data_IF_464353417225
#
_entry.id   IF_464353417225
#
_cell.length_a   1.000
_cell.length_b   1.000
_cell.length_c   1.000
_cell.angle_alpha   90.00
_cell.angle_beta   90.00
_cell.angle_gamma   90.00
#
_symmetry.space_group_name_H-M   'P 1'
#
loop_
_entity.id
_entity.type
_entity.pdbx_description
1 polymer ?
#
# COMPACT_ATOMS: atom_id res chain seq x y z
N UNK A 1 14.56 32.65 6.67
CA UNK A 1 13.87 31.82 7.21
C UNK A 1 14.28 30.52 8.29
N UNK A 2 13.85 30.67 9.27
CA UNK A 2 13.93 29.30 10.07
C UNK A 2 12.76 28.49 10.04
N UNK A 3 12.35 27.06 10.04
CA UNK A 3 11.27 26.34 10.31
C UNK A 3 11.76 25.29 11.10
N UNK A 4 10.66 25.16 12.16
CA UNK A 4 10.45 23.92 12.71
C UNK A 4 9.55 22.64 12.10
N UNK A 5 10.19 21.57 11.97
CA UNK A 5 9.15 20.57 10.91
C UNK A 5 8.39 19.54 12.01
N UNK A 6 6.83 19.52 12.32
CA UNK A 6 6.93 18.69 13.53
C UNK A 6 5.73 17.59 12.86
N UNK A 7 6.26 16.99 11.21
CA UNK A 7 5.33 16.20 10.52
C UNK A 7 6.41 15.21 9.83
N UNK A 8 6.67 14.10 9.91
CA UNK A 8 7.47 13.38 8.51
C UNK A 8 7.11 13.91 7.25
N UNK A 9 5.78 13.54 6.29
CA UNK A 9 5.77 14.56 5.48
C UNK A 9 5.86 15.92 5.18
N UNK A 10 5.75 16.89 6.24
CA UNK A 10 6.23 18.16 5.68
C UNK A 10 8.05 18.47 5.84
N UNK A 11 8.49 17.49 6.69
CA UNK A 11 10.38 17.55 6.23
C UNK A 11 10.50 17.45 5.27
N UNK A 12 9.71 16.02 4.66
CA UNK A 12 10.01 15.16 3.48
C UNK A 12 9.51 16.71 2.08
N UNK A 13 8.50 17.12 2.57
CA UNK A 13 8.07 18.32 1.19
C UNK A 13 9.46 19.15 1.09
N UNK A 14 9.46 19.60 2.59
CA UNK A 14 10.56 21.07 2.57
C UNK A 14 11.88 20.65 2.11
N UNK A 15 12.64 18.98 2.06
CA UNK A 15 13.84 18.49 1.41
C UNK A 15 13.45 18.27 0.06
N UNK A 16 12.43 17.80 -0.49
CA UNK A 16 12.10 17.98 -1.67
C UNK A 16 12.13 18.57 -2.94
N UNK A 17 11.84 20.32 -1.94
CA UNK A 17 12.00 21.42 -2.25
C UNK A 17 13.17 21.82 -2.44
N UNK A 18 14.11 21.57 -2.41
CA UNK A 18 15.73 21.85 -1.61
C UNK A 18 15.28 22.87 -0.64
N UNK A 19 15.01 22.72 0.06
CA UNK A 19 14.98 23.12 1.27
C UNK A 19 15.44 23.68 3.12
N UNK A 20 15.82 22.31 2.54
CA UNK A 20 16.19 21.36 4.17
C UNK A 20 16.96 22.24 4.95
N UNK A 21 17.83 22.99 4.49
CA UNK A 21 18.82 23.98 5.55
C UNK A 21 17.93 24.45 6.22
N UNK A 22 16.77 25.14 5.78
CA UNK A 22 15.88 25.68 6.24
C UNK A 22 15.96 25.46 8.06
N UNK A 23 15.38 24.25 8.25
CA UNK A 23 14.77 23.12 9.24
C UNK A 23 15.94 23.52 10.31
N UNK A 24 15.36 24.33 11.21
CA UNK A 24 16.01 24.05 12.81
C UNK A 24 15.98 22.99 13.66
N UNK A 25 15.05 22.62 13.42
CA UNK A 25 14.83 21.34 14.59
C UNK A 25 13.67 19.96 13.94
N UNK A 26 13.17 19.50 13.96
CA UNK A 26 12.52 18.44 13.76
C UNK A 26 11.62 17.47 14.75
N UNK A 27 10.44 16.92 14.86
CA UNK A 27 10.20 15.89 15.73
C UNK A 27 10.41 14.48 15.21
N UNK A 28 10.73 13.89 16.37
CA UNK A 28 11.25 12.44 16.72
C UNK A 28 11.18 11.41 16.04
N UNK A 29 9.92 11.57 14.51
CA UNK A 29 9.91 10.03 13.71
C UNK A 29 10.85 10.91 12.41
N UNK A 30 10.70 12.07 11.95
CA UNK A 30 11.33 12.58 10.94
C UNK A 30 12.51 11.76 10.88
N UNK A 31 12.35 11.31 9.46
CA UNK A 31 13.95 10.28 9.16
C UNK A 31 14.62 10.20 7.95
N UNK A 32 13.85 11.10 7.00
CA UNK A 32 14.38 11.09 5.77
C UNK A 32 14.35 12.44 5.35
N UNK A 33 15.21 12.97 4.23
CA UNK A 33 16.46 12.26 4.26
C UNK A 33 17.03 12.32 5.31
N UNK A 34 17.91 11.26 5.80
CA UNK A 34 18.73 10.72 6.44
C UNK A 34 19.83 12.23 7.52
N UNK A 35 20.75 12.17 5.81
CA UNK A 35 21.80 13.59 5.43
C UNK A 35 21.04 14.73 6.67
N UNK A 36 19.80 15.23 6.17
CA UNK A 36 19.43 16.15 6.30
C UNK A 36 19.23 16.14 8.12
N UNK A 37 18.10 15.39 8.44
CA UNK A 37 17.52 15.19 9.44
C UNK A 37 18.22 14.22 10.74
N UNK A 38 19.63 13.84 10.65
CA UNK A 38 20.22 13.27 11.69
C UNK A 38 20.49 14.17 12.54
N UNK A 39 21.32 15.18 12.25
CA UNK A 39 21.61 16.82 13.29
C UNK A 39 20.89 17.23 13.24
N UNK A 40 19.60 17.40 13.26
CA UNK A 40 18.59 18.69 14.06
C UNK A 40 18.15 18.04 14.80
N UNK A 41 18.07 19.31 16.08
CA UNK A 41 16.99 19.05 17.52
C UNK A 41 16.30 18.16 16.80
N UNK A 42 15.65 17.21 18.12
CA UNK A 42 14.53 16.96 18.54
C UNK A 42 13.22 17.24 19.26
N UNK A 43 12.72 17.87 18.73
CA UNK A 43 11.54 18.60 19.77
C UNK A 43 10.54 17.92 20.33
N UNK A 44 10.16 16.37 20.41
CA UNK A 44 9.51 15.31 21.12
C UNK A 44 8.79 14.48 19.92
N UNK A 45 8.06 13.84 20.69
CA UNK A 45 6.89 13.06 19.65
C UNK A 45 5.54 13.51 18.77
N UNK A 46 5.00 13.04 17.62
CA UNK A 46 4.59 13.49 16.98
C UNK A 46 3.08 14.35 17.57
N UNK A 47 2.33 13.68 19.02
CA UNK A 47 1.53 13.97 20.17
C UNK A 47 1.94 14.53 20.86
N UNK A 48 3.12 14.80 21.32
CA UNK A 48 3.50 15.01 22.68
C UNK A 48 4.92 16.45 22.55
N UNK A 49 5.27 16.68 21.22
CA UNK A 49 5.93 18.13 20.56
C UNK A 49 5.96 19.22 22.52
N UNK A 50 7.46 19.06 22.61
CA UNK A 50 8.06 20.12 23.44
C UNK A 50 8.07 21.80 22.62
N UNK A 51 6.49 21.93 23.09
CA UNK A 51 6.67 23.54 22.72
C UNK A 51 7.42 24.76 22.92
N UNK A 52 8.42 24.08 24.70
CA UNK A 52 9.39 25.13 24.67
C UNK A 52 10.96 24.86 24.29
N UNK A 53 10.87 23.61 23.61
CA UNK A 53 12.09 23.44 22.50
C UNK A 53 11.83 23.90 21.34
N UNK A 54 10.84 24.17 20.88
CA UNK A 54 10.34 24.50 19.57
C UNK A 54 10.94 26.35 19.53
N UNK A 55 9.95 27.02 20.74
CA UNK A 55 10.22 27.99 21.11
C UNK A 55 11.79 28.37 20.85
N UNK A 56 12.71 28.00 21.89
CA UNK A 56 14.08 28.27 21.90
C UNK A 56 14.79 27.88 20.46
N UNK A 57 14.68 27.16 19.20
CA UNK A 57 14.46 27.44 18.24
C UNK A 57 14.41 28.49 17.31
N UNK A 58 13.54 29.46 18.24
CA UNK A 58 13.03 30.70 17.11
C UNK A 58 12.61 30.57 15.83
N UNK A 59 11.79 30.14 15.86
CA UNK A 59 11.10 29.74 13.88
C UNK A 59 10.61 30.63 13.61
N UNK A 60 10.63 31.09 12.36
CA UNK A 60 9.96 32.08 11.54
C UNK A 60 8.63 31.08 10.98
N UNK A 61 8.29 30.18 11.34
CA UNK A 61 7.34 28.99 11.01
C UNK A 61 7.35 27.60 11.72
N UNK A 62 6.11 27.43 11.84
CA UNK A 62 6.69 25.66 12.01
C UNK A 62 5.31 25.03 11.21
N UNK A 63 6.40 24.19 10.84
CA UNK A 63 4.96 23.16 9.69
C UNK A 63 4.79 21.83 10.93
N UNK A 64 3.21 22.39 11.46
CA UNK A 64 2.43 21.20 12.26
C UNK A 64 1.31 20.64 11.24
N UNK A 65 0.72 19.40 11.45
CA UNK A 65 0.15 18.61 10.90
C UNK A 65 -1.48 18.39 11.19
N UNK A 66 -2.27 18.12 11.04
CA UNK A 66 -3.99 17.56 11.29
C UNK A 66 -4.71 16.25 11.07
N UNK A 67 -3.26 15.37 10.48
CA UNK A 67 -3.76 14.08 9.90
C UNK A 67 -3.92 12.74 10.75
N UNK A 68 -3.51 13.02 12.04
CA UNK A 68 -3.73 11.90 12.84
C UNK A 68 -4.84 12.52 14.50
N UNK A 69 -5.80 12.47 14.64
CA UNK A 69 -6.51 12.52 15.78
C UNK A 69 -5.35 12.97 17.27
N UNK A 70 -5.49 14.09 17.66
CA UNK A 70 -4.90 14.77 18.98
C UNK A 70 -3.66 15.77 18.33
N UNK A 71 -3.32 15.90 16.85
CA UNK A 71 -2.98 17.08 16.81
C UNK A 71 -3.51 18.74 16.91
N UNK A 72 -4.57 18.18 16.89
CA UNK A 72 -5.11 19.61 17.66
C UNK A 72 -4.96 20.11 18.59
N UNK A 73 -4.53 19.47 19.66
CA UNK A 73 -4.00 19.99 21.31
C UNK A 73 -2.73 20.39 21.05
N UNK A 74 -2.04 19.53 19.79
CA UNK A 74 -0.20 20.37 19.47
C UNK A 74 -0.47 22.16 18.97
N UNK A 75 -1.29 22.08 18.18
CA UNK A 75 -1.43 23.46 17.64
C UNK A 75 -2.19 24.46 18.25
N UNK A 76 -3.19 23.89 19.47
CA UNK A 76 -3.24 24.75 20.31
C UNK A 76 -2.43 25.20 21.45
N UNK A 77 -1.52 24.11 21.56
CA UNK A 77 -0.10 24.84 22.48
C UNK A 77 0.71 25.84 21.54
N UNK A 78 0.94 25.52 20.06
CA UNK A 78 1.64 26.58 19.28
C UNK A 78 0.88 27.94 19.43
N UNK A 79 -0.52 27.85 19.38
CA UNK A 79 -0.99 28.73 19.05
C UNK A 79 -0.97 29.96 20.77
N UNK A 80 -1.09 29.34 21.56
CA UNK A 80 -0.90 29.60 22.97
C UNK A 80 0.59 30.17 23.32
N UNK A 81 1.26 29.62 22.48
CA UNK A 81 2.69 29.68 22.91
C UNK A 81 3.29 31.10 21.78
N UNK A 82 1.94 31.54 20.97
CA UNK A 82 2.74 32.88 20.20
C UNK A 82 3.41 32.39 19.12
N UNK A 83 3.24 30.91 18.53
CA UNK A 83 4.55 30.17 17.41
C UNK A 83 3.79 30.39 16.34
N UNK A 84 4.37 31.17 15.41
CA UNK A 84 3.68 30.98 13.50
C UNK A 84 3.70 29.30 12.99
N UNK A 85 2.57 29.43 12.56
CA UNK A 85 2.48 28.02 12.12
C UNK A 85 1.62 27.53 10.77
N UNK A 86 1.62 26.94 10.60
CA UNK A 86 0.61 25.95 9.55
C UNK A 86 0.08 24.50 9.82
N UNK A 87 -0.86 23.94 9.39
CA UNK A 87 -1.60 22.66 9.73
C UNK A 87 -2.38 22.52 8.77
N UNK A 88 -1.26 21.94 7.71
CA UNK A 88 -2.00 21.18 6.75
C UNK A 88 -2.82 19.65 6.79
N UNK A 89 -4.62 19.63 6.43
CA UNK A 89 -4.72 18.39 6.85
C UNK A 89 -5.26 17.64 5.56
N UNK A 90 -4.25 16.87 4.84
CA UNK A 90 -4.66 16.36 3.14
C UNK A 90 -5.75 15.45 3.35
N UNK A 91 -6.93 15.23 2.62
CA UNK A 91 -7.62 14.59 2.48
C UNK A 91 -8.01 13.52 1.41
N UNK A 92 -7.51 14.17 0.19
CA UNK A 92 -7.22 13.37 -0.79
C UNK A 92 -5.90 13.79 -1.22
N UNK A 93 -5.47 13.61 -2.84
CA UNK A 93 -4.42 14.12 -3.22
C UNK A 93 -4.15 15.02 -3.71
N UNK A 94 -5.28 16.18 -3.83
CA UNK A 94 -5.33 17.43 -4.39
C UNK A 94 -5.15 18.10 -2.97
N UNK A 95 -5.36 18.11 -2.07
CA UNK A 95 -5.33 18.48 -0.57
C UNK A 95 -3.55 18.06 -0.41
N UNK A 96 -2.90 16.96 -0.88
CA UNK A 96 -1.73 16.86 -0.64
C UNK A 96 -0.33 17.79 -1.74
N UNK A 97 -1.20 17.85 -2.77
CA UNK A 97 -0.74 18.81 -4.15
C UNK A 97 -0.45 20.18 -3.54
N UNK A 98 -1.59 20.90 -3.31
CA UNK A 98 -2.17 22.21 -2.39
C UNK A 98 -1.07 22.06 -1.21
N UNK A 99 -0.64 21.41 -0.26
CA UNK A 99 -0.17 21.50 1.08
C UNK A 99 1.47 21.27 0.52
N UNK A 100 1.99 20.89 -0.29
CA UNK A 100 3.22 21.34 -1.02
C UNK A 100 3.60 22.17 -2.23
N UNK A 101 2.35 22.87 -2.83
CA UNK A 101 2.41 24.35 -2.46
C UNK A 101 2.26 25.97 -2.39
N UNK A 102 1.63 25.70 -0.95
CA UNK A 102 1.34 26.39 0.23
C UNK A 102 2.72 26.55 0.72
N UNK A 103 3.55 25.12 1.02
CA UNK A 103 4.57 25.22 1.78
C UNK A 103 5.59 26.07 0.47
N UNK A 104 5.81 25.38 -0.23
CA UNK A 104 6.80 26.00 -1.52
C UNK A 104 7.07 27.46 -1.86
N UNK A 105 5.49 28.03 -1.66
CA UNK A 105 5.10 29.78 -1.57
C UNK A 105 5.62 30.52 -0.17
N UNK A 106 5.23 29.92 0.57
CA UNK A 106 5.69 29.95 1.69
C UNK A 106 7.56 30.64 1.94
N UNK A 107 8.31 29.26 1.19
CA UNK A 107 9.56 29.24 0.98
C UNK A 107 10.30 30.00 0.59
N UNK A 108 9.48 30.65 -0.84
CA UNK A 108 9.55 31.71 -2.03
C UNK A 108 10.17 30.84 -3.01
N UNK A 109 9.79 29.65 -3.20
CA UNK A 109 10.28 28.59 -4.34
C UNK A 109 9.18 28.38 -5.26
N UNK A 110 7.89 29.00 -5.69
CA UNK A 110 6.31 28.33 -5.85
C UNK A 110 6.89 27.80 -6.88
N UNK A 111 7.84 27.87 -7.96
CA UNK A 111 8.43 27.14 -9.10
C UNK A 111 8.49 25.45 -9.02
N UNK A 112 9.40 25.50 -8.08
CA UNK A 112 9.76 24.16 -7.58
C UNK A 112 8.75 23.53 -6.83
N UNK A 113 7.87 24.31 -6.21
CA UNK A 113 6.33 23.53 -5.63
C UNK A 113 5.84 22.94 -7.06
N UNK A 114 5.18 23.86 -8.07
CA UNK A 114 5.10 23.61 -8.69
C UNK A 114 5.31 22.50 -9.81
N UNK A 115 7.03 22.45 -9.88
CA UNK A 115 7.58 21.31 -10.57
C UNK A 115 7.52 19.89 -9.41
N UNK A 116 7.35 19.82 -8.86
CA UNK A 116 7.36 18.82 -7.91
C UNK A 116 5.94 17.98 -7.82
N UNK A 117 4.34 18.74 -7.92
CA UNK A 117 3.79 18.50 -7.89
C UNK A 117 3.48 17.86 -9.16
N UNK A 118 3.95 18.51 -10.57
CA UNK A 118 3.88 17.77 -11.99
C UNK A 118 4.41 16.67 -11.94
N UNK A 119 5.45 16.44 -11.36
CA UNK A 119 6.38 15.29 -11.41
C UNK A 119 5.06 13.95 -10.62
N UNK A 120 4.63 14.41 -9.33
CA UNK A 120 4.03 13.34 -8.54
C UNK A 120 2.96 12.95 -9.35
N UNK A 121 1.87 14.23 -9.79
CA UNK A 121 0.68 14.22 -10.86
C UNK A 121 0.85 12.90 -12.26
N UNK A 122 2.42 13.23 -12.23
CA UNK A 122 2.31 12.40 -13.80
C UNK A 122 2.81 10.52 -13.22
N UNK A 123 2.35 10.20 -11.62
CA UNK A 123 2.49 9.26 -11.59
C UNK A 123 1.45 8.77 -10.41
N UNK A 124 0.60 9.16 -10.27
CA UNK A 124 -0.39 9.60 -9.09
C UNK A 124 -2.02 9.88 -9.58
N UNK A 125 -1.67 10.82 -10.75
CA UNK A 125 -3.40 11.02 -11.55
C UNK A 125 -4.02 9.76 -12.72
N UNK A 126 -4.99 9.71 -12.34
CA UNK A 126 -5.60 8.24 -12.86
C UNK A 126 -6.86 9.06 -13.39
N UNK A 127 -7.39 9.30 -14.63
CA UNK A 127 -8.63 9.46 -14.81
C UNK A 127 -9.93 8.72 -14.45
N UNK A 128 -10.72 8.94 -14.12
CA UNK A 128 -11.92 8.27 -13.70
C UNK A 128 -11.94 7.63 -12.56
N UNK A 129 -13.12 6.59 -12.50
CA UNK A 129 -13.37 5.68 -11.48
C UNK A 129 -12.80 5.00 -11.82
N UNK A 130 -12.37 3.54 -10.28
CA UNK A 130 -11.83 2.37 -10.93
C UNK A 130 -12.18 1.76 -11.78
N UNK A 131 -11.32 0.84 -12.33
CA UNK A 131 -11.93 0.10 -13.39
C UNK A 131 -12.65 -1.22 -12.33
N UNK A 132 -13.36 -1.15 -13.21
CA UNK A 132 -14.35 -2.41 -13.06
C UNK A 132 -13.68 -3.64 -12.68
N UNK A 133 -13.80 -4.27 -11.61
CA UNK A 133 -13.06 -5.44 -11.63
C UNK A 133 -11.84 -5.39 -10.92
N UNK A 134 -11.35 -3.78 -10.36
CA UNK A 134 -10.09 -3.44 -9.76
C UNK A 134 -9.93 -4.46 -8.41
N UNK A 135 -8.87 -5.02 -7.94
CA UNK A 135 -9.08 -5.69 -6.62
C UNK A 135 -9.14 -5.02 -5.62
N UNK A 136 -10.04 -5.17 -4.60
CA UNK A 136 -9.91 -4.33 -3.10
C UNK A 136 -8.48 -5.05 -2.08
N UNK A 137 -8.38 -3.82 -1.91
CA UNK A 137 -7.47 -4.04 -0.78
C UNK A 137 -7.46 -3.03 0.64
N UNK A 138 -7.44 -3.66 1.73
CA UNK A 138 -7.31 -3.62 2.95
C UNK A 138 -5.82 -2.73 3.22
N UNK A 139 -5.81 -1.41 3.24
CA UNK A 139 -4.60 -1.19 4.14
C UNK A 139 -4.41 -0.86 5.50
N UNK A 140 -3.84 -1.43 6.33
CA UNK A 140 -3.72 -1.81 7.94
C UNK A 140 -2.83 -0.46 7.76
N UNK A 141 -3.59 0.38 8.83
CA UNK A 141 -2.37 1.61 9.33
C UNK A 141 -2.26 1.13 10.77
N UNK A 142 -3.17 0.57 11.26
CA UNK A 142 -2.92 -0.48 12.89
C UNK A 142 -3.25 -1.27 12.77
N UNK A 143 -2.71 -2.06 13.67
CA UNK A 143 -3.45 -3.64 13.66
C UNK A 143 -4.44 -3.73 15.30
N UNK A 144 -4.82 -3.22 15.74
CA UNK A 144 -5.54 -3.41 16.77
C UNK A 144 -5.97 -2.16 17.75
N UNK A 145 -7.26 -1.40 16.91
CA UNK A 145 -7.98 -2.46 16.23
C UNK A 145 -7.33 -1.97 14.69
N UNK A 146 -7.83 -2.43 13.59
CA UNK A 146 -7.75 -2.32 12.39
C UNK A 146 -8.20 -1.15 11.73
N UNK A 147 -7.24 0.01 11.44
CA UNK A 147 -7.65 1.41 11.27
C UNK A 147 -7.26 0.77 9.20
N UNK A 148 -8.59 1.27 8.90
CA UNK A 148 -8.32 1.45 7.20
C UNK A 148 -8.79 2.66 6.72
N UNK A 149 -8.07 3.46 5.74
CA UNK A 149 -8.03 4.40 4.87
C UNK A 149 -10.23 4.45 4.94
N UNK A 150 -10.98 5.43 4.70
CA UNK A 150 -12.21 5.67 3.92
C UNK A 150 -12.04 6.47 2.75
N UNK A 151 -12.97 7.15 2.25
CA UNK A 151 -13.10 8.03 0.94
C UNK A 151 -12.47 9.03 1.12
N UNK A 152 -12.41 9.61 2.68
CA UNK A 152 -11.59 10.89 2.16
C UNK A 152 -9.97 10.77 2.90
N UNK A 153 -9.48 10.15 2.47
CA UNK A 153 -8.10 9.86 2.61
C UNK A 153 -7.27 10.18 1.36
N UNK A 154 -6.04 10.27 1.06
CA UNK A 154 -4.79 10.54 -0.01
C UNK A 154 -4.73 8.79 -0.22
N UNK A 155 -4.73 8.06 1.05
CA UNK A 155 -4.72 6.53 0.71
C UNK A 155 -5.22 5.84 -0.26
N UNK A 156 -6.54 6.03 0.09
CA UNK A 156 -7.62 6.01 -1.14
C UNK A 156 -7.06 6.26 -2.51
N UNK A 157 -7.36 7.67 -2.75
CA UNK A 157 -6.71 8.18 -4.07
C UNK A 157 -5.84 7.79 -4.82
N UNK A 158 -4.22 6.72 -3.78
CA UNK A 158 -3.00 6.71 -4.32
C UNK A 158 -3.14 4.44 -4.43
N UNK A 159 -4.48 3.83 -3.53
CA UNK A 159 -4.64 2.82 -4.23
C UNK A 159 -5.61 2.79 -5.45
N UNK A 160 -6.52 3.68 -5.75
CA UNK A 160 -7.20 3.86 -7.38
C UNK A 160 -5.99 4.21 -8.62
N UNK A 161 -5.03 5.06 -7.50
CA UNK A 161 -3.70 5.05 -8.95
C UNK A 161 -2.83 4.23 -9.03
N UNK A 162 -2.82 3.34 -8.16
CA UNK A 162 -1.89 1.81 -8.61
C UNK A 162 -3.89 0.77 -9.31
N UNK A 163 -4.79 1.23 -9.65
CA UNK A 163 -5.26 0.29 -10.02
C UNK A 163 -6.41 -0.63 -9.14
N UNK A 164 -6.32 -0.60 -8.03
CA UNK A 164 -6.98 -1.11 -6.64
C UNK A 164 -8.48 -0.12 -6.56
N UNK A 165 -8.81 -0.50 -5.39
CA UNK A 165 -9.88 -0.19 -4.82
C UNK A 165 -9.95 -0.16 -3.36
N UNK A 166 -10.19 0.55 -2.53
CA UNK A 166 -10.05 0.63 -1.02
C UNK A 166 -10.98 0.10 -0.45
N UNK A 167 -11.18 -0.60 0.42
CA UNK A 167 -12.48 -1.55 0.86
C UNK A 167 -13.54 -0.81 1.74
N UNK A 168 -12.98 0.45 2.27
CA UNK A 168 -14.24 1.62 2.25
C UNK A 168 -13.53 2.69 1.51
N UNK A 169 -13.68 2.62 0.32
CA UNK A 169 -13.58 3.81 -0.62
C UNK A 169 -15.39 4.58 -0.84
N UNK A 170 -16.36 4.15 -0.20
CA UNK A 170 -17.80 4.70 -0.42
C UNK A 170 -17.93 5.06 1.13
N UNK A 171 -17.06 4.97 2.32
CA UNK A 171 -17.39 6.02 3.67
C UNK A 171 -16.97 7.47 3.59
N UNK A 172 -17.61 8.01 3.58
CA UNK A 172 -17.23 9.45 3.75
C UNK A 172 -16.34 9.85 4.80
N UNK A 173 -15.62 9.53 5.56
CA UNK A 173 -14.61 9.59 6.44
C UNK A 173 -12.87 9.04 6.24
N UNK A 174 -12.36 9.88 6.98
CA UNK A 174 -10.89 9.73 6.47
C UNK A 174 -10.12 8.56 6.59
N UNK A 175 -10.17 7.83 7.98
CA UNK A 175 -10.28 6.21 8.32
C UNK A 175 -11.17 6.05 9.46
N UNK A 176 -11.33 4.66 9.52
CA UNK A 176 -12.06 4.05 11.07
C UNK A 176 -11.33 2.77 11.79
N UNK A 177 -11.27 2.19 12.85
CA UNK A 177 -11.83 1.16 13.11
C UNK A 177 -12.31 0.46 12.50
N UNK A 178 -11.77 -0.88 11.78
CA UNK A 178 -13.22 -2.08 11.52
C UNK A 178 -13.07 -3.19 12.53
N UNK A 179 -13.94 -3.81 12.45
CA UNK A 179 -13.82 -5.14 13.68
C UNK A 179 -13.07 -6.63 12.43
N UNK A 180 -13.25 -7.16 13.31
CA UNK A 180 -12.61 -9.00 12.60
C UNK A 180 -13.88 -9.01 11.34
N UNK A 181 -14.84 -9.33 12.18
CA UNK A 181 -16.33 -9.34 11.72
C UNK A 181 -16.24 -8.81 10.30
N UNK A 182 -16.28 -7.45 10.69
CA UNK A 182 -16.64 -6.26 9.64
C UNK A 182 -15.09 -6.71 8.57
N UNK A 183 -14.07 -6.96 8.36
CA UNK A 183 -12.75 -7.25 7.49
C UNK A 183 -13.15 -8.79 6.73
N UNK A 184 -14.05 -9.66 7.32
CA UNK A 184 -14.54 -10.78 7.18
C UNK A 184 -15.61 -10.71 6.14
N UNK A 185 -17.12 -9.79 6.11
CA UNK A 185 -17.45 -9.08 5.55
C UNK A 185 -16.80 -8.37 3.96
N UNK A 186 -15.98 -7.48 5.13
CA UNK A 186 -15.29 -6.73 3.24
C UNK A 186 -14.72 -7.37 2.40
N UNK A 187 -14.32 -8.76 3.01
CA UNK A 187 -14.07 -9.70 1.74
C UNK A 187 -12.34 -9.45 0.92
N UNK A 188 -11.63 -8.77 1.46
CA UNK A 188 -10.72 -8.00 0.77
C UNK A 188 -9.72 -8.51 -0.36
N UNK A 189 -9.51 -8.50 -1.43
CA UNK A 189 -8.48 -9.62 -2.17
C UNK A 189 -7.07 -9.53 -1.97
N UNK A 190 -6.62 -8.64 -1.21
CA UNK A 190 -5.35 -8.53 -0.09
C UNK A 190 -4.95 -7.59 1.02
N UNK A 191 -4.46 -8.14 2.10
CA UNK A 191 -4.14 -6.98 2.97
C UNK A 191 -2.55 -6.33 2.74
N UNK A 192 -2.81 -5.10 3.32
CA UNK A 192 -1.34 -4.25 3.05
C UNK A 192 -1.55 -3.77 4.33
N UNK A 193 -0.05 -3.99 5.18
CA UNK A 193 1.08 -3.57 6.29
C UNK A 193 1.24 -2.68 5.98
N UNK A 194 0.82 -1.46 6.50
CA UNK A 194 1.35 -0.05 6.70
C UNK A 194 1.47 0.64 7.74
N UNK A 195 2.14 0.21 8.74
CA UNK A 195 1.18 0.32 10.41
C UNK A 195 2.13 1.70 10.52
N UNK A 196 1.56 2.49 11.20
CA UNK A 196 2.31 3.93 11.49
C UNK A 196 3.80 4.00 12.55
N UNK A 197 4.64 4.57 12.54
CA UNK A 197 5.60 4.41 13.34
C UNK A 197 6.26 3.46 13.83
N UNK A 198 5.83 2.26 12.54
CA UNK A 198 6.76 0.47 12.84
C UNK A 198 7.67 0.40 11.52
N UNK A 199 8.63 0.56 12.37
CA UNK A 199 9.85 0.10 10.92
C UNK A 199 9.41 -0.82 10.63
N UNK A 200 9.58 -1.48 8.57
CA UNK A 200 8.58 -2.24 8.31
C UNK A 200 9.79 -3.97 8.41
N UNK A 201 10.91 -3.77 8.85
CA UNK A 201 11.86 -5.13 9.17
C UNK A 201 10.71 -5.24 10.44
N UNK A 202 10.24 -4.97 11.41
CA UNK A 202 9.13 -5.18 12.49
C UNK A 202 7.86 -5.37 11.85
N UNK A 203 7.42 -5.45 10.31
CA UNK A 203 6.00 -5.90 9.99
C UNK A 203 5.84 -7.66 10.61
N UNK A 204 5.02 -7.70 10.89
CA UNK A 204 4.36 -9.01 11.48
C UNK A 204 3.38 -9.79 10.26
N UNK A 205 3.64 -10.03 9.28
CA UNK A 205 2.40 -10.54 8.50
C UNK A 205 1.64 -11.81 9.09
N UNK A 206 2.62 -12.64 9.40
CA UNK A 206 1.85 -13.59 10.54
C UNK A 206 0.86 -13.10 12.01
N UNK A 207 0.96 -12.22 12.15
CA UNK A 207 -0.29 -11.24 12.87
C UNK A 207 -1.74 -11.65 12.14
N UNK A 208 -1.44 -11.66 10.75
CA UNK A 208 -2.86 -11.70 10.00
C UNK A 208 -3.07 -13.19 9.57
N UNK A 209 -2.23 -13.80 9.65
CA UNK A 209 -1.99 -15.49 9.06
C UNK A 209 -2.44 -16.11 10.37
N UNK A 210 -2.59 -15.59 11.44
CA UNK A 210 -2.79 -16.08 13.00
C UNK A 210 -4.34 -15.32 13.32
N UNK A 211 -5.00 -14.52 12.43
CA UNK A 211 -6.44 -14.62 13.06
C UNK A 211 -7.07 -15.09 12.07
N UNK A 212 -8.06 -16.14 13.54
CA UNK A 212 -9.06 -17.28 13.43
C UNK A 212 -10.12 -17.03 12.35
N UNK A 213 -11.12 -15.87 12.32
CA UNK A 213 -11.99 -15.33 11.80
C UNK A 213 -11.58 -14.93 10.61
N UNK A 214 -10.47 -15.18 9.82
CA UNK A 214 -10.40 -14.50 8.41
C UNK A 214 -9.87 -15.60 7.73
N UNK A 215 -9.36 -17.02 8.46
CA UNK A 215 -8.69 -17.75 7.72
C UNK A 215 -9.47 -18.77 6.68
N UNK A 216 -10.86 -18.19 6.24
CA UNK A 216 -11.36 -18.79 4.95
C UNK A 216 -11.61 -17.55 4.30
N UNK A 217 -10.50 -16.63 3.98
CA UNK A 217 -10.78 -14.93 3.11
C UNK A 217 -9.58 -15.84 2.07
N UNK A 218 -10.13 -15.88 0.66
CA UNK A 218 -8.99 -15.86 0.14
C UNK A 218 -7.98 -15.25 0.01
N UNK A 219 -7.87 -14.26 0.32
CA UNK A 219 -6.47 -13.09 0.34
C UNK A 219 -5.54 -14.16 1.55
N UNK A 220 -6.18 -14.84 2.44
CA UNK A 220 -5.07 -15.64 3.57
C UNK A 220 -4.70 -16.98 2.94
N UNK A 221 -5.74 -17.55 2.06
CA UNK A 221 -5.82 -19.02 1.77
C UNK A 221 -4.39 -18.76 0.44
N UNK A 222 -4.45 -17.30 0.17
CA UNK A 222 -3.57 -17.50 -1.31
C UNK A 222 -2.03 -16.76 -0.92
N UNK A 223 -2.04 -16.49 0.36
CA UNK A 223 -1.23 -15.60 0.90
C UNK A 223 -0.71 -13.95 0.98
N UNK A 224 -1.86 -13.60 0.23
CA UNK A 224 -1.56 -11.95 -0.43
C UNK A 224 -2.15 -11.06 0.94
N UNK A 225 -0.83 -11.21 1.49
CA UNK A 225 -0.28 -10.11 2.77
C UNK A 225 0.36 -9.67 2.51
N UNK A 226 0.40 -8.12 1.62
CA UNK A 226 1.76 -7.56 1.54
C UNK A 226 2.31 -6.26 2.75
N UNK A 227 3.59 -6.01 2.41
CA UNK A 227 4.44 -5.07 3.79
C UNK A 227 4.47 -3.85 2.71
N UNK A 228 4.15 -2.84 2.71
CA UNK A 228 4.51 -1.67 1.98
C UNK A 228 4.41 -0.41 3.41
N UNK A 229 5.80 0.00 3.19
CA UNK A 229 6.10 1.08 4.48
C UNK A 229 5.50 2.52 4.59
N UNK A 230 5.03 2.64 5.66
CA UNK A 230 4.32 4.05 6.29
C UNK A 230 4.52 5.03 5.65
N UNK A 231 6.41 5.10 5.44
CA UNK A 231 6.69 6.13 4.91
C UNK A 231 6.11 6.26 3.37
N UNK A 232 5.23 5.56 2.97
CA UNK A 232 4.98 5.38 1.20
C UNK A 232 3.37 5.74 0.85
N UNK A 233 2.70 5.27 2.53
CA UNK A 233 1.30 5.76 2.62
C UNK A 233 1.02 6.46 3.50
N UNK A 234 1.17 6.47 4.68
CA UNK A 234 1.08 7.18 6.14
C UNK A 234 1.24 8.59 6.02
N UNK A 235 2.44 8.92 5.25
CA UNK A 235 2.77 10.73 5.16
C UNK A 235 2.82 10.97 3.86
N UNK A 236 1.27 12.19 4.04
CA UNK A 236 0.83 12.74 2.50
C UNK A 236 2.05 13.89 2.36
N UNK A 237 2.42 13.25 1.28
CA UNK A 237 3.74 13.95 0.70
C UNK A 237 4.09 13.48 -0.70
N UNK A 238 5.49 13.72 -0.72
CA UNK A 238 6.28 13.21 -2.38
C UNK A 238 6.47 11.88 -2.04
N UNK A 239 6.79 11.28 -1.21
CA UNK A 239 7.32 9.67 -0.93
C UNK A 239 5.60 8.51 -1.14
N UNK A 240 4.61 9.50 -1.26
CA UNK A 240 3.37 8.54 -2.01
C UNK A 240 3.40 8.14 -3.87
N UNK A 241 4.59 8.62 -4.04
CA UNK A 241 5.12 8.25 -5.31
C UNK A 241 5.58 6.64 -5.28
N UNK A 242 6.51 6.21 -3.74
CA UNK A 242 6.73 5.23 -3.93
C UNK A 242 5.66 4.18 -3.81
N UNK A 243 4.46 4.89 -2.94
CA UNK A 243 3.47 3.99 -2.53
C UNK A 243 2.86 3.44 -3.65
N UNK A 244 2.28 4.37 -4.67
CA UNK A 244 1.69 3.74 -5.97
C UNK A 244 2.66 3.31 -6.54
N UNK A 245 3.89 3.11 -7.25
CA UNK A 245 4.64 1.74 -7.48
C UNK A 245 4.88 0.67 -6.64
N UNK A 246 4.41 0.44 -5.18
CA UNK A 246 4.69 -0.48 -4.55
C UNK A 246 3.06 -1.05 -4.78
N UNK A 247 2.00 -0.83 -4.46
CA UNK A 247 0.86 -0.98 -4.69
C UNK A 247 -0.09 -1.34 -6.01
N UNK A 248 0.98 -0.30 -7.41
CA UNK A 248 0.90 -0.99 -8.76
C UNK A 248 1.78 -2.58 -9.44
N UNK A 249 2.38 -3.00 -8.54
CA UNK A 249 2.91 -4.04 -8.38
C UNK A 249 2.45 -5.47 -7.79
N UNK A 250 1.66 -5.05 -6.46
CA UNK A 250 0.31 -5.93 -5.90
C UNK A 250 -0.49 -5.88 -6.87
N UNK A 251 -0.88 -4.73 -7.06
CA UNK A 251 -2.91 -4.82 -8.30
C UNK A 251 -2.28 -5.73 -9.46
N UNK A 252 -1.14 -5.38 -10.07
CA UNK A 252 -0.60 -6.51 -11.04
C UNK A 252 -0.61 -7.58 -11.01
N UNK A 253 -0.34 -8.32 -9.69
CA UNK A 253 0.19 -9.71 -9.57
C UNK A 253 -1.44 -10.44 -8.91
N UNK A 254 -2.52 -9.19 -8.34
CA UNK A 254 -3.38 -10.21 -8.59
C UNK A 254 -4.53 -9.85 -9.57
N UNK A 255 -4.31 -9.31 -10.69
CA UNK A 255 -5.02 -9.19 -11.61
C UNK A 255 -4.14 -10.50 -12.87
N UNK A 256 -3.07 -10.95 -12.69
CA UNK A 256 -2.95 -11.90 -13.26
C UNK A 256 -3.17 -13.73 -12.95
N UNK A 257 -3.60 -12.98 -11.24
CA UNK A 257 -4.13 -14.43 -10.60
C UNK A 257 -5.58 -14.63 -11.11
N UNK A 258 -6.36 -13.63 -10.74
CA UNK A 258 -7.84 -13.60 -11.27
C UNK A 258 -7.90 -14.06 -12.94
N UNK A 259 -8.71 -15.29 -12.83
CA UNK A 259 -9.09 -16.20 -13.62
C UNK A 259 -9.50 -15.08 -15.11
N UNK A 260 -8.55 -15.29 -15.96
CA UNK A 260 -9.44 -14.39 -16.98
C UNK A 260 -9.79 -15.44 -18.11
N UNK A 261 -10.99 -15.35 -17.97
CA UNK A 261 -12.41 -16.35 -18.90
C UNK A 261 -12.10 -17.39 -18.78
N UNK A 262 -12.29 -18.22 -17.13
CA UNK A 262 -12.57 -19.59 -17.01
C UNK A 262 -14.15 -20.37 -17.85
N UNK A 263 -13.72 -20.38 -19.11
CA UNK A 263 -15.76 -20.96 -19.41
C UNK A 263 -15.43 -22.82 -19.12
N UNK A 264 -16.57 -22.51 -18.04
CA UNK A 264 -17.14 -23.84 -17.85
C UNK A 264 -18.27 -24.63 -18.99
N UNK A 265 -17.02 -25.36 -19.41
CA UNK A 265 -17.85 -25.85 -20.89
C UNK A 265 -18.61 -26.91 -20.25
N UNK A 266 -19.59 -27.37 -20.89
CA UNK A 266 -21.16 -27.94 -20.42
C UNK A 266 -20.38 -29.54 -20.56
N UNK A 267 -20.50 -30.31 -19.65
CA UNK A 267 -20.24 -31.94 -19.25
C UNK A 267 -21.03 -32.42 -20.25
N UNK A 268 -21.48 -33.27 -21.27
CA UNK A 268 -21.99 -34.72 -21.63
C UNK A 268 -21.38 -35.71 -20.65
N UNK A 269 -21.98 -35.87 -19.72
CA UNK A 269 -21.24 -37.32 -18.80
C UNK A 269 -20.52 -37.92 -19.06
N UNK A 270 -19.37 -37.89 -17.78
CA UNK A 270 -17.69 -38.50 -17.99
C UNK A 270 -16.96 -37.92 -17.93
N UNK A 271 -16.54 -36.49 -18.66
CA UNK A 271 -15.54 -35.87 -18.21
C UNK A 271 -15.28 -34.13 -17.74
N UNK A 272 -14.48 -34.41 -16.81
CA UNK A 272 -14.57 -33.16 -15.85
C UNK A 272 -12.46 -32.47 -16.20
N UNK A 273 -12.99 -31.07 -16.72
CA UNK A 273 -11.25 -30.62 -17.33
C UNK A 273 -11.34 -29.47 -16.67
N UNK A 274 -10.48 -29.29 -15.90
CA UNK A 274 -9.76 -27.86 -15.39
C UNK A 274 -8.49 -27.36 -15.44
N UNK A 275 -8.28 -26.65 -15.73
CA UNK A 275 -6.93 -25.93 -16.20
C UNK A 275 -6.54 -23.66 -15.43
N UNK A 276 -5.52 -23.69 -14.69
CA UNK A 276 -5.00 -22.83 -14.30
C UNK A 276 -3.07 -22.45 -13.92
N UNK A 277 -2.53 -21.50 -14.74
CA UNK A 277 -1.37 -21.34 -14.44
C UNK A 277 0.15 -21.17 -14.99
N UNK A 278 1.07 -20.02 -15.07
CA UNK A 278 2.42 -19.95 -15.81
C UNK A 278 3.59 -20.63 -14.96
N UNK A 279 4.35 -21.30 -15.55
CA UNK A 279 5.54 -22.13 -14.90
C UNK A 279 5.93 -23.26 -15.49
N UNK A 280 5.01 -24.07 -16.73
CA UNK A 280 5.42 -24.71 -17.22
C UNK A 280 5.24 -24.59 -18.73
N UNK A 281 6.93 -25.09 -19.38
CA UNK A 281 7.24 -24.64 -20.70
C UNK A 281 6.19 -25.61 -21.66
N UNK A 282 5.85 -24.70 -22.88
CA UNK A 282 4.96 -25.35 -24.12
C UNK A 282 5.68 -26.64 -24.66
N UNK A 283 4.33 -26.98 -25.30
CA UNK A 283 4.53 -27.93 -25.85
C UNK A 283 6.06 -27.85 -26.66
N UNK A 284 6.16 -26.92 -27.48
CA UNK A 284 7.66 -27.14 -28.30
C UNK A 284 8.73 -27.44 -27.68
N UNK A 285 8.98 -26.59 -26.33
CA UNK A 285 9.86 -26.74 -25.71
C UNK A 285 10.17 -27.92 -25.07
N UNK A 286 9.07 -28.83 -24.49
CA UNK A 286 9.27 -30.31 -23.69
C UNK A 286 9.47 -30.89 -25.10
N UNK A 287 9.30 -30.81 -26.56
CA UNK A 287 9.73 -31.66 -27.81
C UNK A 287 11.32 -31.62 -28.05
N UNK A 288 11.78 -30.21 -27.33
CA UNK A 288 13.62 -29.93 -27.84
C UNK A 288 13.88 -30.92 -26.92
N UNK A 289 13.72 -30.85 -25.44
CA UNK A 289 14.14 -31.37 -24.48
C UNK A 289 14.05 -32.77 -24.50
N UNK A 290 12.73 -33.69 -24.96
CA UNK A 290 12.35 -35.53 -25.36
C UNK A 290 13.73 -35.48 -26.20
N UNK A 291 14.19 -35.09 -27.25
CA UNK A 291 14.89 -35.22 -28.21
C UNK A 291 16.36 -35.45 -27.96
N UNK A 292 16.78 -34.20 -27.04
CA UNK A 292 18.42 -33.84 -26.65
C UNK A 292 18.69 -35.24 -25.65
N UNK A 293 17.85 -35.74 -24.88
CA UNK A 293 17.83 -36.47 -23.61
C UNK A 293 17.19 -38.02 -24.22
N UNK A 294 16.69 -38.40 -25.26
CA UNK A 294 16.54 -39.79 -25.69
C UNK A 294 15.13 -40.14 -24.45
N UNK A 295 14.25 -39.43 -24.44
CA UNK A 295 13.12 -39.45 -23.16
C UNK A 295 12.16 -39.25 -23.83
N UNK A 296 10.81 -40.16 -23.72
CA UNK A 296 9.39 -40.11 -24.05
C UNK A 296 8.91 -38.98 -23.46
N UNK A 297 8.32 -38.47 -24.35
CA UNK A 297 7.21 -37.17 -23.89
C UNK A 297 6.47 -37.15 -22.43
N UNK A 298 5.54 -38.48 -22.77
CA UNK A 298 5.20 -39.05 -21.90
C UNK A 298 5.83 -38.88 -20.50
N UNK A 299 7.63 -39.35 -20.75
CA UNK A 299 8.06 -39.84 -19.28
C UNK A 299 8.12 -38.17 -18.38
N UNK A 300 8.62 -37.39 -19.35
CA UNK A 300 9.01 -35.63 -18.96
C UNK A 300 7.19 -34.82 -18.11
N UNK A 301 6.11 -35.59 -19.28
CA UNK A 301 5.04 -34.79 -18.65
C UNK A 301 4.54 -35.11 -17.27
N UNK A 302 5.20 -36.56 -16.82
CA UNK A 302 4.87 -36.81 -15.86
C UNK A 302 5.82 -36.46 -14.83
N UNK A 303 6.85 -36.20 -14.58
CA UNK A 303 8.09 -35.45 -14.39
C UNK A 303 7.62 -34.03 -13.58
N UNK A 304 7.25 -33.41 -14.64
CA UNK A 304 6.72 -31.98 -14.70
C UNK A 304 5.51 -32.17 -13.70
N UNK A 305 4.31 -33.46 -13.53
CA UNK A 305 3.61 -33.25 -12.85
C UNK A 305 3.54 -33.95 -11.31
N UNK A 306 5.28 -33.94 -10.58
CA UNK A 306 5.13 -34.50 -9.70
C UNK A 306 6.28 -33.69 -8.91
N UNK A 307 7.26 -32.77 -9.54
CA UNK A 307 8.09 -32.20 -9.08
C UNK A 307 7.96 -30.97 -7.94
N UNK A 308 8.26 -31.32 -6.45
CA UNK A 308 7.92 -30.53 -5.23
C UNK A 308 8.43 -29.13 -5.77
N UNK A 309 7.05 -28.36 -5.82
CA UNK A 309 7.25 -26.59 -5.39
C UNK A 309 7.06 -26.10 -6.59
N UNK A 310 5.49 -25.78 -6.95
CA UNK A 310 4.76 -24.02 -7.20
C UNK A 310 3.41 -24.61 -7.85
N UNK A 311 2.06 -23.82 -7.03
CA UNK A 311 0.91 -23.89 -7.43
C UNK A 311 0.04 -23.66 -9.08
N UNK A 312 -0.29 -24.72 -9.12
CA UNK A 312 -1.31 -24.71 -10.49
C UNK A 312 -1.43 -25.97 -11.30
N UNK A 313 -2.87 -26.11 -11.51
CA UNK A 313 -3.18 -27.62 -12.79
C UNK A 313 -2.72 -28.88 -12.23
N UNK A 314 -3.33 -29.82 -11.93
CA UNK A 314 -3.43 -30.77 -12.62
C UNK A 314 -5.03 -31.18 -13.30
N UNK A 315 -4.21 -31.83 -14.57
CA UNK A 315 -4.88 -32.42 -15.49
C UNK A 315 -5.40 -34.41 -14.96
N UNK A 316 -6.15 -34.41 -14.44
CA UNK A 316 -6.55 -35.76 -13.43
C UNK A 316 -7.34 -37.07 -14.79
N UNK A 317 -6.44 -37.82 -15.34
CA UNK A 317 -7.31 -39.04 -16.14
C UNK A 317 -7.41 -40.06 -14.92
N UNK A 318 -8.97 -40.27 -15.03
CA UNK A 318 -9.45 -41.38 -14.10
C UNK A 318 -10.57 -42.03 -15.33
N UNK A 319 -10.11 -43.49 -15.49
CA UNK A 319 -10.85 -44.42 -15.71
C UNK A 319 -11.83 -45.04 -14.75
N UNK A 320 -13.09 -44.66 -14.57
CA UNK A 320 -13.72 -45.35 -13.93
C UNK A 320 -14.47 -46.93 -14.71
N UNK A 321 -14.07 -47.80 -14.61
CA UNK A 321 -14.81 -49.07 -14.86
C UNK A 321 -16.16 -49.24 -14.03
N UNK A 322 -17.07 -48.62 -14.60
CA UNK A 322 -18.42 -49.26 -14.30
C UNK A 322 -18.70 -50.41 -14.64
N UNK A 323 -17.87 -51.24 -14.02
CA UNK A 323 -18.76 -52.30 -14.38
C UNK A 323 -19.95 -52.79 -13.52
N UNK A 324 -21.05 -52.25 -14.39
CA UNK A 324 -22.46 -52.37 -13.87
C UNK A 324 -23.10 -53.43 -15.35
N UNK A 325 -22.92 -54.24 -15.11
CA UNK A 325 -23.29 -55.65 -16.43
C UNK A 325 -24.01 -57.07 -15.32
N UNK A 326 -25.57 -56.87 -14.92
CA UNK A 326 -26.27 -57.86 -14.74
C UNK A 326 -27.13 -58.28 -15.67
N UNK A 327 -27.05 -59.04 -16.54
CA UNK A 327 -27.89 -59.11 -17.18
C UNK A 327 -27.35 -60.24 -18.17
#
# INVERSE_FOLDING_TARGET
>A
MRLVSLACSNTEIVTALGCGHLLMGVDDHSDWPEEVVASLPRVGPDLDVDVEKVRALEPDLVLATLTVPGHEAVVERLEAAGLPYIAPEPTCLEDVYGSIEDIARRLGVPDRGEALVADMRAELDVDGPAAAGAPTLLVEWWPKPVITPGRRSWTTDVIRAAGGRATLADEPVKSRPVSDEEVRELAPDAFVLSWCGVDPAKYRPDVIYGKELWQDLPALRQRRVYCVPEAYLGRPGPRLVEGVRALRTIVRELRRLAPRDARILPTQSGLHVTLVTPGVPDDDVLVARAAEKDLLLSTLRRTYQFSEGQPGIIVGFGAVTTEIGRA
#
